data_IF_913322139407
#
_entry.id   IF_913322139407
#
_cell.length_a   1.000
_cell.length_b   1.000
_cell.length_c   1.000
_cell.angle_alpha   90.00
_cell.angle_beta   90.00
_cell.angle_gamma   90.00
#
_symmetry.space_group_name_H-M   'P 1'
#
loop_
_entity.id
_entity.type
_entity.pdbx_description
1 polymer ?
#
# COMPACT_ATOMS: atom_id res chain seq x y z
N UNK A 1 -24.72 14.00 49.72
CA UNK A 1 -25.57 13.89 48.39
C UNK A 1 -24.58 14.24 47.52
N UNK A 2 -23.70 13.48 46.60
CA UNK A 2 -22.69 13.30 46.51
C UNK A 2 -22.42 12.08 45.32
N UNK A 3 -23.25 12.03 43.91
CA UNK A 3 -23.33 10.99 43.16
C UNK A 3 -22.05 11.60 42.39
N UNK A 4 -20.90 10.37 42.41
CA UNK A 4 -19.63 10.58 41.39
C UNK A 4 -20.18 9.62 40.14
N UNK A 5 -20.48 10.25 39.29
CA UNK A 5 -20.82 9.53 37.87
C UNK A 5 -19.02 9.46 37.28
N UNK A 6 -19.12 8.05 37.44
CA UNK A 6 -17.65 7.16 36.30
C UNK A 6 -17.99 7.37 34.71
N UNK A 7 -17.60 8.50 34.27
CA UNK A 7 -17.55 8.02 32.66
C UNK A 7 -17.12 6.74 32.28
N UNK A 8 -17.35 5.85 31.97
CA UNK A 8 -17.69 4.70 30.73
C UNK A 8 -16.68 5.54 29.84
N UNK A 9 -15.05 5.26 29.66
CA UNK A 9 -14.45 5.66 28.65
C UNK A 9 -14.94 3.92 27.59
N UNK A 10 -15.87 3.58 26.68
CA UNK A 10 -15.75 2.57 25.37
C UNK A 10 -14.75 2.38 25.06
N UNK A 11 -13.50 1.93 25.26
CA UNK A 11 -12.65 1.40 23.74
C UNK A 11 -13.39 0.73 22.91
N UNK A 12 -13.54 2.32 22.13
CA UNK A 12 -13.86 1.49 20.50
C UNK A 12 -12.83 0.71 19.98
N UNK A 13 -13.59 -1.24 20.08
CA UNK A 13 -12.93 -1.58 19.49
C UNK A 13 -12.56 -1.85 18.32
N UNK A 14 -10.96 -1.65 17.96
CA UNK A 14 -10.27 -1.33 16.75
C UNK A 14 -10.86 -2.30 16.01
N UNK A 15 -11.73 -2.08 14.93
CA UNK A 15 -12.23 -2.60 13.93
C UNK A 15 -11.40 -3.50 13.53
N UNK A 16 -11.26 -4.77 12.73
CA UNK A 16 -10.17 -5.49 12.22
C UNK A 16 -10.76 -5.50 10.88
N UNK A 17 -10.74 -4.10 10.23
CA UNK A 17 -11.50 -3.95 8.51
C UNK A 17 -10.70 -5.11 7.63
N UNK A 18 -11.03 -6.16 7.57
CA UNK A 18 -11.19 -7.43 6.67
C UNK A 18 -9.89 -6.97 5.62
N UNK A 19 -9.99 -6.95 4.22
CA UNK A 19 -9.18 -6.81 2.88
C UNK A 19 -10.45 -6.34 1.38
N UNK A 20 -11.70 -6.78 1.86
CA UNK A 20 -12.80 -6.16 0.92
C UNK A 20 -13.30 -4.94 1.17
N UNK A 21 -12.95 -4.89 2.75
CA UNK A 21 -13.70 -3.65 3.81
C UNK A 21 -12.61 -2.38 3.29
N UNK A 22 -11.28 -2.89 3.30
CA UNK A 22 -9.88 -1.61 3.43
C UNK A 22 -10.50 -1.50 1.65
N UNK A 23 -10.50 -2.47 0.42
CA UNK A 23 -10.95 -2.26 -0.88
C UNK A 23 -11.48 -1.20 -0.75
N UNK A 24 -13.42 -1.69 -0.46
CA UNK A 24 -14.39 -0.57 -0.60
C UNK A 24 -14.14 1.23 0.15
N UNK A 25 -13.06 1.05 0.90
CA UNK A 25 -13.41 2.21 1.55
C UNK A 25 -12.19 3.07 0.67
N UNK A 26 -11.45 2.47 -0.32
CA UNK A 26 -10.36 3.14 -0.49
C UNK A 26 -11.05 3.59 -1.79
N UNK A 27 -11.52 2.66 -2.71
CA UNK A 27 -12.68 3.30 -3.78
C UNK A 27 -13.46 4.37 -3.46
N UNK A 28 -14.18 4.35 -2.06
CA UNK A 28 -14.94 5.53 -1.72
C UNK A 28 -14.09 6.86 -1.59
N UNK A 29 -12.92 6.72 -1.41
CA UNK A 29 -11.80 8.01 -0.94
C UNK A 29 -11.22 8.59 -2.02
N UNK A 30 -10.99 7.50 -3.17
CA UNK A 30 -10.96 7.75 -4.08
C UNK A 30 -12.12 8.67 -5.49
N UNK A 31 -13.10 8.53 -5.16
CA UNK A 31 -13.96 8.83 -5.96
C UNK A 31 -14.38 10.39 -5.37
N UNK A 32 -14.29 10.74 -3.92
CA UNK A 32 -14.82 11.13 -3.76
C UNK A 32 -13.57 12.42 -3.49
N UNK A 33 -12.05 11.86 -3.95
CA UNK A 33 -10.71 13.19 -4.15
C UNK A 33 -9.80 12.89 -3.00
N UNK A 34 -10.01 12.29 -1.43
CA UNK A 34 -10.17 11.96 -0.62
C UNK A 34 -8.16 10.82 -0.47
N UNK A 35 -8.16 9.90 -1.66
CA UNK A 35 -7.06 9.63 -2.25
C UNK A 35 -6.61 9.26 -3.39
N UNK A 36 -5.43 9.22 -3.95
CA UNK A 36 -4.55 9.22 -5.02
C UNK A 36 -4.78 7.70 -5.28
N UNK A 37 -4.81 7.36 -6.29
CA UNK A 37 -4.94 5.80 -7.02
C UNK A 37 -3.31 5.46 -6.55
N UNK A 38 -2.29 6.17 -6.98
CA UNK A 38 -1.06 6.07 -6.67
C UNK A 38 -0.95 5.66 -5.74
N UNK A 39 -1.65 6.22 -4.37
CA UNK A 39 -1.35 6.14 -2.82
C UNK A 39 -2.05 4.88 -2.12
N UNK A 40 -2.91 4.26 -3.03
CA UNK A 40 -3.45 3.00 -2.44
C UNK A 40 -2.77 2.36 -1.70
N UNK A 41 -3.24 1.60 -0.93
CA UNK A 41 -2.88 0.25 -0.37
C UNK A 41 -2.84 -1.26 -0.51
N UNK A 42 -4.01 -0.79 -1.27
CA UNK A 42 -4.79 -2.11 -1.85
C UNK A 42 -4.74 -2.15 -3.48
N UNK A 43 -4.23 -3.51 -4.00
CA UNK A 43 -4.71 -3.13 -5.30
C UNK A 43 -6.23 -3.53 -5.66
N UNK A 44 -6.86 -3.02 -6.35
CA UNK A 44 -8.28 -2.97 -6.76
C UNK A 44 -8.19 -3.85 -8.10
N UNK A 45 -7.27 -4.36 -8.94
CA UNK A 45 -7.03 -5.01 -9.67
C UNK A 45 -7.16 -6.47 -9.66
N UNK A 46 -6.31 -7.06 -8.65
CA UNK A 46 -6.39 -8.29 -7.79
C UNK A 46 -7.41 -8.46 -6.33
N UNK A 47 -7.28 -7.60 -6.02
CA UNK A 47 -8.20 -7.71 -4.57
C UNK A 47 -7.03 -7.97 -3.36
N UNK A 48 -5.84 -7.57 -3.38
CA UNK A 48 -4.77 -7.67 -2.59
C UNK A 48 -3.90 -6.66 -2.26
N UNK A 49 -3.12 -6.63 -0.80
CA UNK A 49 -2.30 -5.57 -0.70
C UNK A 49 -1.90 -5.30 -1.74
N UNK A 50 -0.90 -3.98 -2.18
CA UNK A 50 -0.18 -3.30 -3.47
C UNK A 50 0.95 -4.23 -3.28
N UNK A 51 1.64 -4.20 -2.03
CA UNK A 51 3.04 -4.92 -1.93
C UNK A 51 2.56 -6.46 -2.54
N UNK A 52 1.75 -7.08 -2.60
CA UNK A 52 1.56 -8.74 -3.01
C UNK A 52 1.57 -8.54 -4.17
N UNK A 53 1.42 -7.41 -5.20
CA UNK A 53 0.87 -7.62 -6.46
C UNK A 53 1.90 -6.47 -7.39
N UNK A 54 2.61 -6.30 -7.23
CA UNK A 54 3.35 -4.64 -7.55
C UNK A 54 4.09 -5.33 -8.71
N UNK A 55 4.55 -6.42 -8.42
CA UNK A 55 5.74 -7.41 -9.35
C UNK A 55 5.32 -7.74 -10.43
N UNK A 56 3.61 -7.41 -10.70
CA UNK A 56 2.62 -8.75 -11.69
C UNK A 56 3.34 -7.47 -13.17
N UNK A 57 3.59 -7.86 -14.12
CA UNK A 57 3.83 -7.23 -15.33
C UNK A 57 2.18 -6.31 -15.88
N UNK A 58 0.53 -6.80 -15.34
CA UNK A 58 0.25 -5.60 -15.59
C UNK A 58 0.18 -4.46 -14.77
N UNK A 59 1.17 -3.97 -13.43
CA UNK A 59 1.36 -2.88 -13.40
C UNK A 59 2.77 -1.92 -13.84
N UNK A 60 2.72 -2.53 -14.94
CA UNK A 60 4.10 -1.79 -15.81
C UNK A 60 3.63 -0.93 -16.93
N UNK A 61 3.77 0.44 -16.53
CA UNK A 61 3.13 1.35 -17.45
C UNK A 61 4.06 2.24 -18.04
N UNK A 62 4.45 2.08 -19.85
CA UNK A 62 5.64 2.73 -19.94
C UNK A 62 5.10 4.81 -20.05
N UNK A 63 3.82 4.98 -19.93
CA UNK A 63 3.03 6.24 -20.46
C UNK A 63 3.60 6.89 -18.62
N UNK A 64 2.56 6.56 -17.99
CA UNK A 64 2.84 7.11 -16.74
C UNK A 64 3.97 6.65 -15.32
N UNK A 65 5.35 6.35 -16.11
CA UNK A 65 6.80 5.83 -15.60
C UNK A 65 6.09 4.63 -14.36
N UNK A 66 5.11 4.13 -13.83
CA UNK A 66 4.61 2.98 -13.20
C UNK A 66 5.54 2.01 -13.28
N UNK A 67 6.77 1.72 -12.98
CA UNK A 67 7.43 0.78 -12.64
C UNK A 67 8.34 0.54 -14.42
N UNK A 68 8.66 1.50 -14.48
CA UNK A 68 9.24 1.77 -15.89
C UNK A 68 10.54 2.65 -16.37
N UNK A 69 12.00 1.94 -16.49
CA UNK A 69 12.91 2.71 -16.98
C UNK A 69 13.09 3.52 -18.40
N UNK A 70 12.54 4.84 -18.45
CA UNK A 70 12.69 5.52 -19.49
C UNK A 70 13.67 5.11 -20.25
N UNK A 71 15.16 5.01 -19.57
CA UNK A 71 16.54 5.39 -21.02
C UNK A 71 16.47 3.67 -21.41
N UNK A 72 16.41 2.54 -20.59
CA UNK A 72 16.63 1.49 -21.45
C UNK A 72 15.25 0.77 -21.55
N UNK A 73 13.92 1.41 -21.85
CA UNK A 73 12.49 1.21 -22.67
C UNK A 73 12.38 0.03 -21.75
N UNK A 74 12.49 -0.33 -20.23
CA UNK A 74 12.16 -1.62 -19.80
C UNK A 74 11.42 -1.53 -18.54
N UNK A 75 10.49 -2.58 -18.28
CA UNK A 75 10.18 -3.10 -16.47
C UNK A 75 11.34 -2.78 -15.72
N UNK A 76 10.85 -2.44 -14.55
CA UNK A 76 12.12 -2.49 -13.81
C UNK A 76 11.56 -3.63 -12.62
N UNK A 77 12.43 -4.38 -12.54
CA UNK A 77 12.52 -5.30 -11.29
C UNK A 77 11.94 -4.98 -9.97
N UNK A 78 11.29 -5.33 -9.27
CA UNK A 78 10.85 -5.35 -7.94
C UNK A 78 11.44 -6.29 -7.17
N UNK A 79 12.13 -5.66 -5.99
CA UNK A 79 11.70 -6.67 -4.69
C UNK A 79 11.44 -5.86 -3.55
N UNK A 80 11.16 -6.88 -2.28
CA UNK A 80 10.46 -6.63 -1.64
C UNK A 80 10.84 -7.72 -0.17
N UNK A 81 11.28 -7.02 0.44
CA UNK A 81 11.74 -7.47 1.83
C UNK A 81 10.46 -7.78 2.80
N UNK A 82 9.51 -8.50 3.28
CA UNK A 82 8.71 -8.51 4.25
C UNK A 82 8.82 -8.44 5.53
N UNK A 83 10.03 -9.04 5.89
CA UNK A 83 10.65 -8.96 7.10
C UNK A 83 10.86 -7.66 7.71
N UNK A 84 12.22 -6.49 6.57
CA UNK A 84 12.97 -5.87 6.95
C UNK A 84 11.43 -4.57 6.90
N UNK A 85 10.67 -4.89 5.91
CA UNK A 85 9.73 -3.97 5.04
C UNK A 85 10.37 -2.83 3.83
N UNK A 86 11.45 -3.68 3.40
CA UNK A 86 12.70 -2.74 2.53
C UNK A 86 11.81 -3.50 1.16
N UNK A 87 11.26 -1.98 0.25
CA UNK A 87 11.02 -2.48 -0.97
C UNK A 87 11.97 -1.17 -2.18
N UNK A 88 12.38 -2.13 -3.05
CA UNK A 88 13.36 -1.74 -3.88
C UNK A 88 12.67 -2.19 -5.47
N UNK A 89 13.06 -1.27 -6.41
CA UNK A 89 12.82 -0.92 -8.11
C UNK A 89 14.07 -0.84 -8.70
N UNK A 90 15.29 -1.71 -9.70
CA UNK A 90 15.60 -1.16 -10.35
C UNK A 90 15.83 -1.55 -11.74
N UNK A 91 16.21 -1.26 -12.76
CA UNK A 91 16.75 -1.73 -13.90
C UNK A 91 17.22 -2.90 -13.91
N UNK A 92 17.10 -3.77 -14.74
CA UNK A 92 18.00 -5.13 -15.00
C UNK A 92 18.56 -4.94 -15.85
N UNK A 93 18.96 -3.97 -16.61
CA UNK A 93 19.94 -3.03 -17.50
C UNK A 93 21.04 -2.47 -17.00
N UNK A 94 20.68 -1.35 -16.57
CA UNK A 94 21.38 -0.01 -15.70
C UNK A 94 21.47 -0.32 -14.87
N UNK A 95 20.86 -0.60 -13.60
CA UNK A 95 21.11 -0.63 -12.28
C UNK A 95 19.49 0.38 -11.90
N UNK A 96 19.94 1.93 -12.54
CA UNK A 96 18.77 2.98 -12.34
C UNK A 96 17.87 2.67 -12.66
N UNK A 97 16.77 4.19 -12.65
CA UNK A 97 14.97 3.74 -13.41
C UNK A 97 14.73 3.95 -12.32
N UNK A 98 14.59 5.17 -11.45
CA UNK A 98 14.22 6.02 -10.57
C UNK A 98 13.13 6.90 -11.74
N UNK A 99 11.98 7.09 -10.60
CA UNK A 99 11.12 8.05 -10.96
C UNK A 99 10.43 8.66 -9.88
N UNK A 100 9.58 9.64 -9.84
CA UNK A 100 8.47 10.16 -9.17
C UNK A 100 7.45 9.48 -8.73
N UNK A 101 7.15 8.42 -10.03
CA UNK A 101 6.09 7.30 -9.94
C UNK A 101 6.67 5.99 -9.32
N UNK A 102 7.57 5.48 -9.52
CA UNK A 102 7.90 4.29 -9.18
C UNK A 102 8.58 4.90 -7.82
N UNK A 103 8.56 6.11 -6.86
CA UNK A 103 9.28 6.71 -5.59
C UNK A 103 8.15 6.69 -4.75
N UNK A 104 6.91 6.72 -5.54
CA UNK A 104 5.48 7.04 -4.96
C UNK A 104 5.10 5.64 -5.23
N UNK A 105 5.03 4.64 -6.04
CA UNK A 105 4.75 3.01 -5.51
C UNK A 105 5.72 2.26 -4.81
N UNK A 106 6.75 2.55 -4.23
CA UNK A 106 7.84 1.83 -3.32
C UNK A 106 7.12 2.64 -2.28
N UNK A 107 6.73 3.98 -2.03
CA UNK A 107 6.31 4.50 -0.55
C UNK A 107 4.78 3.93 -0.31
N UNK A 108 4.01 3.74 -1.63
CA UNK A 108 2.82 3.08 -1.29
C UNK A 108 2.74 1.40 -0.69
N UNK A 109 4.20 0.77 -1.11
CA UNK A 109 3.92 -0.57 -0.61
C UNK A 109 4.52 -0.60 0.49
N UNK A 110 5.43 0.48 0.73
CA UNK A 110 5.70 0.60 2.66
C UNK A 110 4.71 0.64 2.87
N UNK A 111 4.15 1.45 2.94
CA UNK A 111 2.70 1.62 3.57
C UNK A 111 1.54 0.49 3.64
N UNK A 112 1.57 -0.10 2.58
CA UNK A 112 0.95 -1.74 2.59
C UNK A 112 1.17 -2.37 3.60
N UNK A 113 2.95 -2.39 3.51
CA UNK A 113 3.22 -3.51 4.24
C UNK A 113 3.39 -3.16 5.99
N UNK A 114 3.33 -1.76 6.55
CA UNK A 114 3.20 -1.71 7.56
C UNK A 114 1.73 -2.00 7.98
N UNK A 115 0.33 -1.47 7.10
CA UNK A 115 -0.70 -1.80 7.49
C UNK A 115 -1.09 -3.06 7.30
N UNK A 116 -0.68 -4.27 6.53
CA UNK A 116 -0.61 -5.41 6.53
C UNK A 116 0.08 -5.69 8.14
N UNK A 117 1.14 -5.83 8.58
CA UNK A 117 1.78 -6.22 9.77
C UNK A 117 1.04 -5.68 11.54
N UNK A 118 0.32 -4.42 10.89
CA UNK A 118 -0.36 -3.75 12.23
C UNK A 118 -1.78 -4.84 11.84
N UNK A 119 -2.38 -5.43 11.24
CA UNK A 119 -3.92 -6.09 10.95
C UNK A 119 -3.09 -7.45 11.61
N UNK A 120 -2.08 -8.03 11.27
CA UNK A 120 -1.41 -9.40 11.46
C UNK A 120 -1.01 -9.55 13.27
N UNK A 121 -0.80 -8.28 13.91
CA UNK A 121 -0.37 -8.18 15.06
C UNK A 121 -1.34 -8.23 16.19
N UNK A 122 -2.56 -7.29 15.57
CA UNK A 122 -3.52 -7.20 16.34
C UNK A 122 -4.70 -8.27 16.61
N UNK A 123 -4.21 -9.29 15.61
CA UNK A 123 -4.60 -10.35 15.59
C UNK A 123 -4.17 -11.39 16.61
N UNK A 124 -3.17 -11.37 17.05
CA UNK A 124 -2.31 -11.98 17.81
C UNK A 124 -2.27 -11.76 19.39
N UNK A 125 -2.75 -10.83 19.47
CA UNK A 125 -3.34 -9.70 20.87
C UNK A 125 -4.69 -9.72 21.29
#
# INVERSE_FOLDING_TARGET
MNTTTLASTTRLNPVSRTLPVLLAMEDDAEDVGRLSPDDRLTCHVHGRWIHQCVASPLHVNPITRHRWCRSCATALTVSIDELSGDVTMFCPRCGHGESAASARLIAACRASLAAARRRFGARAA
#
